data_IF_981767033906
#
_entry.id   IF_981767033906
#
_cell.length_a   1.000
_cell.length_b   1.000
_cell.length_c   1.000
_cell.angle_alpha   90.00
_cell.angle_beta   90.00
_cell.angle_gamma   90.00
#
_symmetry.space_group_name_H-M   'P 1'
#
loop_
_entity.id
_entity.type
_entity.pdbx_description
1 polymer ?
#
# COMPACT_ATOMS: atom_id res chain seq x y z
N UNK A 1 30.39 3.59 -0.91
CA UNK A 1 28.72 3.41 -1.10
C UNK A 1 28.17 4.89 -1.46
N UNK A 2 27.61 5.25 -2.74
CA UNK A 2 27.36 6.45 -3.36
C UNK A 2 25.99 6.19 -4.11
N UNK A 3 25.17 6.25 -3.24
CA UNK A 3 23.22 6.00 -3.42
C UNK A 3 23.15 7.43 -2.98
N UNK A 4 22.22 8.20 -3.94
CA UNK A 4 21.86 9.19 -3.95
C UNK A 4 20.16 8.71 -3.17
N UNK A 5 19.97 8.82 -2.06
CA UNK A 5 18.95 8.62 -1.11
C UNK A 5 18.67 10.23 -1.52
N UNK A 6 16.89 9.56 -2.61
CA UNK A 6 16.13 10.51 -2.41
C UNK A 6 14.94 10.35 -1.24
N UNK A 7 14.64 11.73 -0.82
CA UNK A 7 13.44 11.74 0.35
C UNK A 7 12.42 12.24 -0.30
N UNK A 8 11.00 11.85 -0.11
CA UNK A 8 9.98 11.79 -0.76
C UNK A 8 8.85 12.26 0.64
N UNK A 9 7.81 13.22 0.52
CA UNK A 9 6.75 13.35 1.87
C UNK A 9 5.60 13.98 0.64
N UNK A 10 4.46 14.00 1.52
CA UNK A 10 3.07 14.20 1.10
C UNK A 10 2.64 15.82 1.31
N UNK A 11 2.94 16.58 1.14
CA UNK A 11 2.94 18.21 1.57
C UNK A 11 0.99 18.19 1.55
N UNK A 12 0.74 18.88 2.56
CA UNK A 12 -0.24 19.73 2.78
C UNK A 12 -0.53 21.01 2.18
N UNK A 13 -1.47 21.49 1.54
CA UNK A 13 -1.54 23.10 1.27
C UNK A 13 -0.67 23.98 1.65
N UNK A 14 -0.85 23.85 3.03
CA UNK A 14 0.37 24.56 4.30
C UNK A 14 1.54 24.62 4.08
N UNK A 15 1.71 23.01 3.92
CA UNK A 15 3.24 22.65 4.08
C UNK A 15 4.59 22.69 3.04
N UNK A 16 3.08 22.91 1.58
CA UNK A 16 3.74 23.17 0.72
C UNK A 16 5.52 24.54 0.59
N UNK A 17 4.58 25.64 0.94
CA UNK A 17 5.59 26.73 0.71
C UNK A 17 6.99 26.67 1.40
N UNK A 18 6.91 25.89 2.68
CA UNK A 18 7.96 25.70 3.45
C UNK A 18 8.65 24.16 3.17
N UNK A 19 8.34 23.38 2.14
CA UNK A 19 9.08 21.87 1.72
C UNK A 19 9.94 22.70 0.48
N UNK A 20 9.25 23.63 -0.23
CA UNK A 20 9.69 24.47 -1.73
C UNK A 20 10.84 25.16 -1.40
N UNK A 21 10.66 26.25 -0.11
CA UNK A 21 12.09 26.73 0.03
C UNK A 21 12.89 25.62 0.77
N UNK A 22 12.71 24.91 1.57
CA UNK A 22 13.86 23.56 1.93
C UNK A 22 14.19 22.57 0.50
N UNK A 23 14.16 23.42 -0.68
CA UNK A 23 14.76 22.58 -1.70
C UNK A 23 13.92 21.36 -2.43
N UNK A 24 12.53 21.15 -1.90
CA UNK A 24 11.73 20.21 -2.25
C UNK A 24 11.38 20.64 -3.56
N UNK A 25 10.86 19.38 -4.69
CA UNK A 25 10.26 19.77 -5.89
C UNK A 25 8.61 19.02 -5.74
N UNK A 26 7.90 19.69 -6.21
CA UNK A 26 6.33 18.63 -6.09
C UNK A 26 6.37 17.92 -7.55
N UNK A 27 6.56 16.73 -7.22
CA UNK A 27 6.59 15.41 -8.64
C UNK A 27 5.03 15.19 -8.80
N UNK A 28 4.13 14.79 -8.14
CA UNK A 28 2.94 13.99 -8.04
C UNK A 28 2.30 14.86 -7.01
N UNK A 29 0.77 13.70 -6.91
CA UNK A 29 -0.02 14.69 -5.86
C UNK A 29 -0.80 13.30 -5.56
N UNK A 30 -0.99 13.05 -4.08
CA UNK A 30 -1.79 11.83 -3.44
C UNK A 30 -2.77 12.08 -3.25
N UNK A 31 -4.31 11.64 -3.56
CA UNK A 31 -5.64 11.54 -3.62
C UNK A 31 -6.11 10.77 -2.41
N UNK A 32 -6.91 11.21 -1.23
CA UNK A 32 -7.60 10.20 -0.85
C UNK A 32 -8.84 10.39 -1.01
N UNK A 33 -9.30 8.89 -0.98
CA UNK A 33 -10.72 8.53 -1.42
C UNK A 33 -11.28 8.45 -0.34
N UNK A 34 -12.45 8.75 -0.08
CA UNK A 34 -13.30 8.33 1.25
C UNK A 34 -15.00 8.38 0.50
N UNK A 35 -15.57 6.64 0.66
CA UNK A 35 -16.52 5.93 0.35
C UNK A 35 -18.01 6.37 1.68
N UNK A 36 -18.52 6.44 1.15
CA UNK A 36 -20.15 6.54 2.32
C UNK A 36 -21.02 5.41 2.16
N UNK A 37 -21.11 5.35 1.13
CA UNK A 37 -21.76 3.61 0.67
C UNK A 37 -21.36 2.65 -0.27
N UNK A 38 -20.65 1.38 0.39
CA UNK A 38 -19.62 0.63 -0.41
C UNK A 38 -21.38 -0.48 -0.71
N UNK A 39 -20.82 -0.55 -2.60
CA UNK A 39 -21.60 -1.79 -2.95
C UNK A 39 -20.60 -2.62 -3.70
N UNK A 40 -20.81 -3.56 -3.25
CA UNK A 40 -20.25 -5.01 -3.38
C UNK A 40 -19.94 -4.57 -5.19
N UNK A 41 -18.55 -5.15 -5.88
CA UNK A 41 -18.72 -5.57 -7.17
C UNK A 41 -18.76 -6.87 -7.24
N UNK A 42 -19.46 -7.03 -8.02
CA UNK A 42 -20.15 -8.37 -9.24
C UNK A 42 -18.49 -9.55 -8.96
N UNK A 43 -18.97 -10.42 -8.88
CA UNK A 43 -17.94 -11.93 -8.86
C UNK A 43 -16.63 -11.47 -10.12
N UNK A 44 -15.65 -11.44 -9.51
CA UNK A 44 -14.66 -10.90 -10.62
C UNK A 44 -14.28 -12.60 -11.23
N UNK A 45 -14.90 -13.16 -12.38
CA UNK A 45 -14.57 -14.53 -12.39
C UNK A 45 -13.55 -15.07 -12.88
N UNK A 46 -12.45 -14.06 -12.85
CA UNK A 46 -10.88 -14.79 -12.92
C UNK A 46 -10.22 -14.41 -11.24
N UNK A 47 -10.61 -14.28 -10.48
CA UNK A 47 -10.44 -13.96 -9.53
C UNK A 47 -10.83 -14.11 -8.47
N UNK A 48 -9.93 -14.52 -7.13
CA UNK A 48 -10.74 -14.85 -6.02
C UNK A 48 -9.87 -14.44 -4.81
N UNK A 49 -10.19 -13.92 -3.71
CA UNK A 49 -9.75 -13.46 -2.81
C UNK A 49 -9.99 -14.38 -1.67
N UNK A 50 -8.90 -14.29 -0.66
CA UNK A 50 -8.89 -15.20 0.52
C UNK A 50 -7.90 -14.56 1.69
N UNK A 51 -7.65 -14.76 3.11
CA UNK A 51 -6.99 -14.33 4.11
C UNK A 51 -5.91 -14.52 3.76
N UNK A 52 -4.88 -13.64 4.04
CA UNK A 52 -3.22 -13.68 4.24
C UNK A 52 -2.75 -14.87 5.33
N UNK A 53 -2.12 -15.93 4.50
CA UNK A 53 -0.98 -17.06 5.58
C UNK A 53 0.35 -16.33 5.41
N UNK A 54 0.83 -17.17 6.74
CA UNK A 54 2.47 -16.62 6.59
C UNK A 54 3.25 -17.07 5.73
N UNK A 55 2.82 -18.08 5.09
CA UNK A 55 3.70 -18.52 3.69
C UNK A 55 3.85 -17.32 2.87
N UNK A 56 2.60 -16.55 2.59
CA UNK A 56 2.60 -15.90 1.72
C UNK A 56 3.24 -14.55 1.90
N UNK A 57 3.93 -14.60 2.80
CA UNK A 57 4.66 -13.37 3.44
C UNK A 57 5.72 -12.58 2.16
N UNK A 58 6.90 -13.94 1.67
CA UNK A 58 7.59 -13.57 0.60
C UNK A 58 6.67 -13.05 -0.84
N UNK A 59 5.81 -13.17 -0.99
CA UNK A 59 5.26 -13.23 -2.03
C UNK A 59 4.66 -11.90 -2.12
N UNK A 60 3.98 -11.46 -1.00
CA UNK A 60 3.94 -10.08 -0.53
C UNK A 60 4.98 -9.09 -0.62
N UNK A 61 6.14 -9.21 -0.18
CA UNK A 61 7.34 -8.66 -0.19
C UNK A 61 7.83 -8.46 -1.54
N UNK A 62 7.73 -9.57 -2.61
CA UNK A 62 8.32 -8.82 -4.03
C UNK A 62 6.78 -7.86 -4.63
N UNK A 63 6.24 -8.00 -4.23
CA UNK A 63 4.80 -7.29 -4.85
C UNK A 63 4.75 -5.97 -4.52
N UNK A 64 5.11 -5.66 -3.19
CA UNK A 64 5.19 -4.40 -2.57
C UNK A 64 6.65 -3.69 -3.07
N UNK A 65 7.77 -4.67 -3.33
CA UNK A 65 9.32 -3.88 -3.65
C UNK A 65 9.04 -3.50 -5.48
N UNK A 66 7.78 -4.37 -5.67
CA UNK A 66 7.75 -3.99 -7.58
C UNK A 66 6.87 -3.14 -7.64
N UNK A 67 5.73 -2.64 -6.52
CA UNK A 67 4.94 -1.56 -6.65
C UNK A 67 5.44 -0.16 -6.19
N UNK A 68 6.71 -0.16 -5.28
CA UNK A 68 7.06 1.14 -4.71
C UNK A 68 8.59 1.23 -5.31
N UNK A 69 9.04 -0.07 -5.71
CA UNK A 69 10.73 0.06 -6.16
C UNK A 69 11.57 -0.02 -4.74
N UNK A 70 11.35 -0.12 -3.61
CA UNK A 70 11.97 -0.36 -2.44
C UNK A 70 12.07 -1.35 -1.76
N UNK A 71 12.97 -1.81 -1.05
CA UNK A 71 12.55 -2.85 0.26
C UNK A 71 12.20 -2.29 1.25
N UNK A 72 10.88 -2.83 1.81
CA UNK A 72 9.81 -2.35 2.87
C UNK A 72 9.86 -3.49 4.09
N UNK A 73 10.46 -4.88 3.67
CA UNK A 73 10.13 -5.85 4.33
C UNK A 73 9.66 -5.67 5.67
N UNK A 74 10.53 -5.24 6.40
CA UNK A 74 10.38 -4.45 8.07
C UNK A 74 8.79 -3.75 7.85
N UNK A 75 8.95 -2.77 7.20
CA UNK A 75 7.39 -1.62 6.96
C UNK A 75 5.99 -2.60 7.06
N UNK A 76 6.44 -3.48 5.63
CA UNK A 76 5.24 -4.45 5.45
C UNK A 76 5.23 -5.45 7.04
N UNK A 77 5.94 -6.32 7.26
CA UNK A 77 5.73 -7.17 8.62
C UNK A 77 5.02 -5.94 9.73
N UNK A 78 5.43 -5.32 10.16
CA UNK A 78 5.08 -4.29 11.17
C UNK A 78 3.34 -3.78 10.40
N UNK A 79 3.08 -3.28 9.29
CA UNK A 79 1.71 -3.67 8.85
C UNK A 79 0.75 -4.02 9.22
N UNK A 80 1.21 -5.55 8.58
CA UNK A 80 0.23 -6.60 8.45
C UNK A 80 0.08 -7.02 9.68
N UNK A 81 0.87 -6.65 10.64
CA UNK A 81 0.65 -7.11 11.95
C UNK A 81 -0.63 -6.32 12.98
N UNK A 82 -0.44 -4.95 12.51
CA UNK A 82 -1.32 -3.97 12.82
C UNK A 82 -2.77 -3.91 11.93
N UNK A 83 -2.94 -4.70 11.23
CA UNK A 83 -4.16 -4.88 10.15
C UNK A 83 -5.19 -5.75 10.58
N UNK A 84 -6.64 -5.47 10.56
CA UNK A 84 -8.04 -5.53 10.85
C UNK A 84 -7.75 -7.00 10.14
N UNK A 85 -7.51 -7.15 8.89
CA UNK A 85 -7.46 -8.19 8.11
C UNK A 85 -6.60 -7.50 7.08
N UNK A 86 -5.92 -8.64 6.86
CA UNK A 86 -5.16 -8.57 5.40
C UNK A 86 -5.31 -9.90 4.39
N UNK A 87 -5.59 -9.75 3.49
CA UNK A 87 -6.18 -10.92 2.17
C UNK A 87 -5.55 -10.48 1.12
N UNK A 88 -5.28 -11.70 0.16
CA UNK A 88 -4.38 -11.92 -0.67
C UNK A 88 -5.32 -12.06 -1.94
N UNK A 89 -5.13 -11.77 -3.37
CA UNK A 89 -5.80 -11.65 -4.71
C UNK A 89 -5.67 -13.09 -5.27
N UNK A 90 -6.10 -13.89 -5.83
CA UNK A 90 -5.65 -15.17 -6.58
C UNK A 90 -5.72 -15.22 -7.90
N UNK A 91 -5.06 -15.40 -9.08
CA UNK A 91 -5.39 -15.38 -10.16
C UNK A 91 -6.43 -17.36 -10.37
N UNK A 92 -6.74 -17.22 -11.34
CA UNK A 92 -6.84 -18.75 -11.76
C UNK A 92 -5.93 -20.17 -11.62
N UNK A 93 -4.76 -19.81 -11.62
CA UNK A 93 -2.99 -20.62 -11.61
C UNK A 93 -2.72 -20.83 -10.22
N UNK A 94 -3.82 -20.19 -9.10
CA UNK A 94 -3.47 -20.49 -7.71
C UNK A 94 -2.38 -19.20 -7.20
N UNK A 95 -2.12 -18.58 -8.25
CA UNK A 95 -1.25 -17.23 -8.36
C UNK A 95 -1.62 -16.04 -7.56
N UNK A 96 -0.81 -15.57 -6.29
CA UNK A 96 -0.84 -14.50 -5.89
C UNK A 96 -0.61 -13.14 -6.98
N UNK A 97 -1.47 -12.38 -6.69
CA UNK A 97 -1.16 -11.17 -8.10
C UNK A 97 -1.71 -9.73 -7.35
N UNK A 98 -1.86 -9.96 -5.87
CA UNK A 98 -2.27 -8.50 -5.12
C UNK A 98 -2.15 -8.96 -3.42
N UNK A 99 -2.56 -7.84 -3.31
CA UNK A 99 -2.75 -7.92 -1.44
C UNK A 99 -3.69 -6.57 -0.84
N UNK A 100 -4.08 -6.69 0.16
CA UNK A 100 -5.25 -5.70 0.88
C UNK A 100 -5.10 -5.96 2.13
N UNK A 101 -4.72 -4.57 2.75
CA UNK A 101 -4.70 -4.38 4.34
C UNK A 101 -5.79 -3.69 4.88
N UNK A 102 -6.39 -3.86 5.88
CA UNK A 102 -7.52 -2.70 6.49
C UNK A 102 -7.26 -2.74 7.67
N UNK A 103 -7.46 -1.52 8.15
CA UNK A 103 -7.18 -0.94 9.51
C UNK A 103 -8.65 -0.85 9.81
N UNK A 104 -8.71 -0.81 11.28
CA UNK A 104 -9.75 -0.07 11.83
C UNK A 104 -9.55 1.56 12.11
N UNK A 105 -10.32 1.99 11.21
CA UNK A 105 -10.70 3.15 11.68
C UNK A 105 -11.48 3.83 12.83
N UNK A 106 -10.59 4.06 13.85
CA UNK A 106 -11.10 4.81 14.79
C UNK A 106 -11.65 5.61 14.91
N UNK A 107 -12.58 6.21 14.59
CA UNK A 107 -13.04 7.41 14.78
C UNK A 107 -13.87 7.34 16.32
N UNK A 108 -13.00 8.03 17.19
CA UNK A 108 -13.21 8.62 18.32
C UNK A 108 -13.45 9.97 18.82
#
# INVERSE_FOLDING_TARGET
MNGNASIMLIATPDGKPMYEKMGFKAVDCVHKLICDDYRPAENLPNYSIRPFQEEDFRVLVELDRDATGADRETFLKARIRQAKECVVMMEKEDKICGFGLSITCRLT
#
